data_IF_714535146769
#
_entry.id   IF_714535146769
#
_cell.length_a   1.000
_cell.length_b   1.000
_cell.length_c   1.000
_cell.angle_alpha   90.00
_cell.angle_beta   90.00
_cell.angle_gamma   90.00
#
_symmetry.space_group_name_H-M   'P 1'
#
loop_
_entity.id
_entity.type
_entity.pdbx_description
1 polymer ?
#
# COMPACT_ATOMS: atom_id res chain seq x y z
N UNK A 1 5.79 31.07 4.20
CA UNK A 1 5.82 29.75 5.05
C UNK A 1 6.63 28.78 3.85
N UNK A 2 7.86 28.97 4.41
CA UNK A 2 9.12 27.60 4.16
C UNK A 2 8.74 26.38 4.64
N UNK A 3 8.10 25.12 3.63
CA UNK A 3 8.15 23.96 4.29
C UNK A 3 9.80 23.27 4.27
N UNK A 4 10.54 23.49 5.16
CA UNK A 4 12.01 22.23 5.08
C UNK A 4 10.89 21.31 4.70
N UNK A 5 11.80 20.91 4.15
CA UNK A 5 11.66 19.29 2.83
C UNK A 5 12.35 18.59 4.11
N UNK A 6 12.22 17.87 4.71
CA UNK A 6 12.87 16.52 5.47
C UNK A 6 13.04 16.25 4.58
N UNK A 7 14.49 15.98 3.88
CA UNK A 7 15.22 15.36 2.72
C UNK A 7 16.02 13.89 3.62
N UNK A 8 15.04 13.03 4.11
CA UNK A 8 15.25 11.82 4.57
C UNK A 8 15.44 11.10 3.21
N UNK A 9 15.90 11.58 2.40
CA UNK A 9 16.08 10.78 1.22
C UNK A 9 16.72 9.55 1.49
N UNK A 10 16.29 8.55 1.96
CA UNK A 10 17.23 7.17 1.85
C UNK A 10 17.26 6.52 0.68
N UNK A 11 18.35 6.69 0.82
CA UNK A 11 19.09 5.92 -0.61
C UNK A 11 18.79 4.80 -1.28
N UNK A 12 18.74 4.06 -0.24
CA UNK A 12 17.89 2.92 -0.33
C UNK A 12 17.04 2.22 0.47
N UNK A 13 15.44 1.94 -0.33
CA UNK A 13 14.85 1.08 0.28
C UNK A 13 14.70 -0.19 0.17
N UNK A 14 14.79 -1.32 0.55
CA UNK A 14 14.71 -2.46 0.37
C UNK A 14 13.22 -3.49 1.28
N UNK A 15 12.94 -4.18 1.30
CA UNK A 15 11.51 -4.91 1.87
C UNK A 15 12.53 -4.96 3.46
N UNK A 16 13.14 -5.21 3.79
CA UNK A 16 13.63 -5.21 4.96
C UNK A 16 13.31 -3.56 5.53
N UNK A 17 14.22 -2.79 5.32
CA UNK A 17 14.19 -1.58 5.74
C UNK A 17 12.39 -0.87 5.31
N UNK A 18 11.83 -1.06 4.60
CA UNK A 18 10.08 -0.61 4.45
C UNK A 18 9.62 -1.45 5.66
N UNK A 19 9.82 -2.55 5.48
CA UNK A 19 9.07 -3.05 7.09
C UNK A 19 9.19 -3.09 8.78
N UNK A 20 10.48 -2.66 8.55
CA UNK A 20 11.18 -1.92 9.57
C UNK A 20 10.73 -0.54 10.15
N UNK A 21 10.10 -0.02 9.30
CA UNK A 21 9.99 2.20 9.20
C UNK A 21 8.66 1.94 8.67
N UNK A 22 7.67 0.99 8.50
CA UNK A 22 6.69 1.26 8.42
C UNK A 22 5.62 1.38 9.71
N UNK A 23 5.79 0.46 11.00
CA UNK A 23 4.95 1.55 11.94
C UNK A 23 5.47 2.49 12.32
N UNK A 24 6.51 2.86 11.73
CA UNK A 24 7.17 4.85 12.28
C UNK A 24 6.42 5.39 11.21
N UNK A 25 5.98 5.24 10.27
CA UNK A 25 5.52 6.12 9.25
C UNK A 25 4.49 6.36 9.08
N UNK A 26 3.63 5.49 10.00
CA UNK A 26 1.76 5.50 10.09
C UNK A 26 1.51 6.19 8.57
N UNK A 27 2.14 6.07 7.50
CA UNK A 27 1.46 6.20 6.18
C UNK A 27 0.01 5.41 5.88
N UNK A 28 -0.57 4.38 6.32
CA UNK A 28 -1.29 3.50 6.27
C UNK A 28 -2.63 4.33 6.35
N UNK A 29 -3.83 4.67 6.14
CA UNK A 29 -4.83 5.19 6.11
C UNK A 29 -6.41 4.67 6.36
N UNK A 30 -6.42 3.64 6.22
CA UNK A 30 -7.76 2.99 5.74
C UNK A 30 -7.62 1.80 7.11
N UNK A 31 -9.02 0.92 6.49
CA UNK A 31 -8.82 -0.09 7.30
C UNK A 31 -8.87 -1.48 7.27
N UNK A 32 -7.61 -2.42 7.78
CA UNK A 32 -7.84 -3.61 7.46
C UNK A 32 -9.11 -4.98 7.66
N UNK A 33 -9.63 -5.37 7.04
CA UNK A 33 -11.20 -6.41 6.90
C UNK A 33 -10.17 -7.44 7.01
N UNK A 34 -11.50 -8.84 6.94
CA UNK A 34 -10.67 -9.77 6.81
C UNK A 34 -10.98 -10.73 5.43
N UNK A 35 -12.22 -9.98 4.74
CA UNK A 35 -12.80 -10.12 3.58
C UNK A 35 -13.36 -9.20 2.88
N UNK A 36 -14.31 -9.43 1.62
CA UNK A 36 -15.49 -8.27 1.06
C UNK A 36 -16.19 -8.64 1.94
N UNK A 37 -17.01 -9.49 2.70
CA UNK A 37 -18.07 -9.58 3.42
C UNK A 37 -18.26 -8.41 4.59
N UNK A 38 -16.89 -8.02 4.93
CA UNK A 38 -16.63 -6.86 6.04
C UNK A 38 -16.46 -5.51 5.09
N UNK A 39 -16.41 -5.12 3.75
CA UNK A 39 -16.75 -4.00 3.37
C UNK A 39 -17.52 -3.15 3.24
N UNK A 40 -17.71 -1.69 3.66
CA UNK A 40 -18.30 -0.82 3.30
C UNK A 40 -19.29 -1.08 2.18
N UNK A 41 -19.21 -1.17 1.34
CA UNK A 41 -19.76 -1.64 -0.08
C UNK A 41 -19.85 -3.36 -0.37
N UNK A 42 -19.74 -4.03 0.52
CA UNK A 42 -19.82 -5.46 0.40
C UNK A 42 -20.94 -6.20 -0.25
N UNK A 43 -20.36 -7.13 -1.42
CA UNK A 43 -21.20 -7.57 -2.67
C UNK A 43 -21.40 -6.62 -4.11
N UNK A 44 -20.79 -5.60 -3.66
CA UNK A 44 -20.74 -4.09 -4.80
C UNK A 44 -19.24 -4.56 -6.00
N UNK A 45 -19.76 -5.62 -6.74
CA UNK A 45 -18.12 -5.95 -7.58
C UNK A 45 -17.23 -4.19 -8.26
N UNK A 46 -18.04 -3.58 -8.15
CA UNK A 46 -17.12 -1.99 -8.72
C UNK A 46 -16.77 -1.44 -7.43
N UNK A 47 -16.80 -2.10 -6.45
CA UNK A 47 -16.03 -1.49 -4.85
C UNK A 47 -14.43 -2.23 -4.87
N UNK A 48 -14.35 -3.60 -5.32
CA UNK A 48 -13.10 -4.35 -5.46
C UNK A 48 -11.94 -3.27 -6.30
N UNK A 49 -11.20 -3.14 -5.47
CA UNK A 49 -9.78 -2.75 -6.18
C UNK A 49 -8.73 -3.60 -6.25
N UNK A 50 -8.18 -4.05 -7.44
CA UNK A 50 -7.92 -4.59 -8.40
C UNK A 50 -6.22 -4.51 -9.10
N UNK A 51 -5.44 -4.89 -8.69
CA UNK A 51 -4.37 -4.78 -9.41
C UNK A 51 -4.23 -5.32 -11.08
N UNK A 52 -3.79 -4.32 -11.96
CA UNK A 52 -4.00 -4.73 -13.59
C UNK A 52 -3.48 -5.70 -13.67
N UNK A 53 -2.55 -6.14 -12.86
CA UNK A 53 -1.36 -6.95 -13.56
C UNK A 53 -1.85 -8.61 -12.94
N UNK A 54 -2.89 -8.45 -11.80
CA UNK A 54 -3.62 -9.70 -11.33
C UNK A 54 -4.74 -9.33 -11.27
N UNK A 55 -5.32 -9.41 -12.10
CA UNK A 55 -7.15 -9.48 -12.69
C UNK A 55 -7.94 -10.34 -11.50
N UNK A 56 -7.71 -11.23 -11.01
CA UNK A 56 -8.10 -12.56 -10.15
C UNK A 56 -7.87 -12.57 -8.64
N UNK A 57 -7.31 -11.59 -8.26
CA UNK A 57 -6.90 -11.12 -6.62
C UNK A 57 -6.95 -10.03 -6.43
N UNK A 58 -8.22 -9.37 -6.07
CA UNK A 58 -8.45 -7.84 -5.62
C UNK A 58 -7.45 -7.84 -4.05
N UNK A 59 -6.94 -6.93 -3.87
CA UNK A 59 -6.59 -6.08 -2.78
C UNK A 59 -7.09 -6.05 -1.83
N UNK A 60 -8.48 -5.37 -2.29
CA UNK A 60 -9.07 -4.84 -1.15
C UNK A 60 -10.28 -4.14 -1.74
N UNK A 61 -11.38 -3.32 -1.07
CA UNK A 61 -12.51 -2.62 -1.41
C UNK A 61 -12.18 -1.25 -0.82
N UNK A 62 -12.84 -0.49 -1.94
CA UNK A 62 -13.00 1.15 -1.64
C UNK A 62 -14.22 1.37 -1.22
N UNK A 63 -14.36 1.96 -0.07
CA UNK A 63 -15.30 2.26 0.75
C UNK A 63 -16.67 3.68 0.46
N UNK A 64 -15.87 4.00 -0.84
CA UNK A 64 -16.24 5.67 -1.33
C UNK A 64 -17.61 5.01 -2.38
N UNK A 65 -18.73 5.80 -2.16
CA UNK A 65 -19.66 5.44 -3.51
C UNK A 65 -19.48 6.81 -4.43
N UNK A 66 -18.43 7.68 -4.38
CA UNK A 66 -18.00 8.60 -5.43
C UNK A 66 -16.48 7.82 -6.27
N UNK A 67 -16.78 8.76 -7.35
CA UNK A 67 -15.76 8.61 -8.67
C UNK A 67 -14.69 8.36 -7.66
N UNK A 68 -13.70 7.99 -8.06
CA UNK A 68 -12.53 8.14 -7.94
C UNK A 68 -11.62 7.74 -8.88
N UNK A 69 -10.77 8.65 -9.59
CA UNK A 69 -9.36 9.06 -10.43
C UNK A 69 -7.91 8.38 -10.16
N UNK A 70 -7.94 7.45 -8.62
CA UNK A 70 -6.67 7.25 -8.01
C UNK A 70 -6.29 6.24 -8.48
N UNK A 71 -4.68 6.48 -8.84
CA UNK A 71 -4.25 4.97 -9.67
C UNK A 71 -4.36 3.94 -9.08
N UNK A 72 -5.38 2.61 -8.77
CA UNK A 72 -5.39 1.96 -8.23
C UNK A 72 -4.71 0.06 -8.57
N UNK A 73 -4.11 -0.18 -7.99
CA UNK A 73 -3.97 -0.22 -6.55
C UNK A 73 -3.07 0.48 -5.50
N UNK A 74 -2.33 1.07 -6.13
CA UNK A 74 -1.53 2.22 -5.83
C UNK A 74 -1.48 3.28 -4.94
N UNK A 75 -2.40 3.98 -5.40
CA UNK A 75 -2.49 5.31 -4.62
C UNK A 75 -3.71 4.80 -3.06
N UNK A 76 -4.15 3.78 -3.41
CA UNK A 76 -5.18 3.03 -2.09
C UNK A 76 -4.60 2.71 -0.84
N UNK A 77 -3.42 2.81 -1.09
CA UNK A 77 -2.42 2.23 0.21
C UNK A 77 -2.48 3.58 1.45
N UNK A 78 -2.43 4.95 0.86
CA UNK A 78 -2.76 5.96 1.52
C UNK A 78 -3.79 6.08 1.93
N UNK A 79 -5.07 6.10 1.31
CA UNK A 79 -6.37 6.17 1.31
C UNK A 79 -7.03 6.35 2.72
N UNK A 80 -7.84 6.84 2.89
CA UNK A 80 -8.48 6.70 4.09
C UNK A 80 -9.56 5.66 3.76
N UNK A 81 -10.29 5.55 2.90
CA UNK A 81 -11.04 4.58 2.50
C UNK A 81 -10.92 3.32 1.48
N UNK A 82 -9.76 3.20 1.78
CA UNK A 82 -9.54 1.32 1.27
C UNK A 82 -9.50 0.88 2.78
N UNK A 83 -10.17 -0.08 2.48
CA UNK A 83 -10.12 -1.76 3.16
C UNK A 83 -9.36 -2.43 2.14
N UNK A 84 -8.46 -2.87 2.74
CA UNK A 84 -7.44 -4.00 2.57
C UNK A 84 -7.53 -5.60 3.02
N UNK A 85 -7.95 -6.59 1.96
CA UNK A 85 -7.98 -7.68 2.35
C UNK A 85 -7.01 -8.25 3.49
N UNK A 86 -7.44 -9.29 4.36
CA UNK A 86 -6.03 -9.83 5.08
C UNK A 86 -5.43 -11.10 4.26
N UNK A 87 -6.13 -11.47 3.63
CA UNK A 87 -5.40 -12.37 2.36
C UNK A 87 -5.45 -12.07 1.09
N UNK A 88 -5.69 -10.61 0.83
CA UNK A 88 -4.89 -10.14 -0.70
C UNK A 88 -3.58 -10.16 -0.82
N UNK A 89 -3.38 -9.90 -2.48
CA UNK A 89 -1.89 -9.68 -2.27
C UNK A 89 -1.13 -8.65 -2.42
N UNK A 90 -1.13 -8.42 -1.01
CA UNK A 90 -0.15 -7.01 -0.76
C UNK A 90 1.04 -7.14 -0.97
N UNK A 91 2.29 -8.66 -0.52
CA UNK A 91 3.41 -8.64 -0.73
C UNK A 91 3.52 -8.67 -2.40
N UNK A 92 3.29 -8.60 -3.46
CA UNK A 92 3.27 -8.26 -4.56
C UNK A 92 3.05 -7.03 -5.32
N UNK A 93 2.20 -6.50 -4.58
CA UNK A 93 2.02 -4.82 -4.77
C UNK A 93 3.65 -4.03 -4.09
N UNK A 94 4.22 -4.52 -2.41
CA UNK A 94 4.55 -3.95 -2.55
C UNK A 94 6.34 -4.83 -3.29
N UNK A 95 6.32 -5.64 -3.55
CA UNK A 95 7.35 -5.80 -4.40
C UNK A 95 7.59 -4.99 -6.10
N UNK A 96 6.61 -4.89 -6.46
CA UNK A 96 6.09 -4.63 -7.69
C UNK A 96 6.51 -2.48 -7.60
N UNK A 97 6.50 -2.02 -6.55
CA UNK A 97 6.85 -0.40 -5.99
C UNK A 97 8.20 -0.55 -5.45
N UNK A 98 8.46 -1.49 -4.53
CA UNK A 98 10.52 -1.48 -4.84
C UNK A 98 11.01 -1.89 -5.92
N UNK A 99 10.79 -2.68 -7.07
CA UNK A 99 11.24 -2.53 -8.14
C UNK A 99 11.37 -1.65 -8.99
N UNK A 100 9.93 -0.95 -8.96
CA UNK A 100 9.79 0.14 -9.37
C UNK A 100 10.80 1.32 -8.88
N UNK A 101 11.25 1.70 -8.35
CA UNK A 101 11.66 2.50 -7.55
C UNK A 101 12.99 2.42 -7.54
N UNK A 102 13.48 1.03 -7.48
CA UNK A 102 14.95 0.94 -8.30
C UNK A 102 14.96 1.07 -9.15
N UNK A 103 14.38 0.67 -10.07
CA UNK A 103 14.21 1.06 -11.47
C UNK A 103 14.38 2.42 -11.88
N UNK A 104 13.89 3.04 -11.09
CA UNK A 104 13.55 4.35 -11.75
C UNK A 104 15.44 4.95 -11.10
N UNK A 105 15.86 4.44 -9.79
CA UNK A 105 17.24 4.47 -9.83
C UNK A 105 17.93 4.41 -10.59
N UNK A 106 18.49 3.30 -11.05
CA UNK A 106 18.84 3.03 -11.89
C UNK A 106 19.05 3.56 -13.22
N UNK A 107 18.02 3.86 -14.04
CA UNK A 107 17.47 4.75 -14.85
C UNK A 107 17.61 6.02 -15.47
N UNK A 108 17.71 7.02 -14.19
CA UNK A 108 17.74 7.93 -13.76
C UNK A 108 19.02 8.61 -13.23
N UNK A 109 19.22 7.93 -11.83
CA UNK A 109 20.00 7.88 -10.83
C UNK A 109 19.76 9.59 -10.37
N UNK A 110 18.31 9.53 -10.32
CA UNK A 110 17.75 10.69 -9.30
C UNK A 110 17.01 10.13 -8.26
N UNK A 111 17.65 10.23 -6.74
CA UNK A 111 16.48 10.00 -5.58
C UNK A 111 15.39 10.77 -5.48
N UNK A 112 15.59 12.18 -6.15
CA UNK A 112 14.19 12.26 -5.51
C UNK A 112 12.80 11.68 -6.60
N UNK A 113 13.34 12.06 -7.60
CA UNK A 113 12.17 10.44 -8.65
C UNK A 113 11.99 9.19 -7.99
N UNK A 114 12.84 8.85 -7.51
CA UNK A 114 12.71 7.36 -7.37
C UNK A 114 12.13 7.18 -6.02
N UNK A 115 12.01 8.50 -4.78
CA UNK A 115 11.34 9.00 -3.56
C UNK A 115 9.98 8.76 -3.66
N UNK A 116 9.23 9.27 -4.96
CA UNK A 116 7.86 9.36 -4.71
C UNK A 116 6.87 8.59 -4.28
N UNK A 117 7.24 7.62 -4.26
CA UNK A 117 6.52 6.26 -4.15
C UNK A 117 6.56 5.71 -2.80
N UNK A 118 8.22 6.34 -2.11
CA UNK A 118 8.23 5.89 -0.49
C UNK A 118 7.57 5.70 0.30
N UNK A 119 6.32 6.77 0.80
CA UNK A 119 5.34 6.86 1.10
C UNK A 119 4.10 5.57 1.19
N UNK A 120 4.03 5.51 -0.18
CA UNK A 120 3.26 4.05 -0.60
C UNK A 120 3.76 2.55 -0.26
N UNK A 121 5.24 2.46 -0.58
CA UNK A 121 5.98 1.63 0.19
C UNK A 121 5.82 1.46 1.40
N UNK A 122 5.77 2.27 1.80
CA UNK A 122 5.86 2.12 3.76
C UNK A 122 4.21 2.26 3.94
N UNK A 123 3.42 2.37 3.45
CA UNK A 123 2.22 2.28 3.81
C UNK A 123 1.39 0.80 3.18
N UNK A 124 2.28 0.28 2.00
CA UNK A 124 1.61 -1.30 1.76
C UNK A 124 2.88 -2.20 2.77
N UNK A 125 3.93 -1.88 2.70
CA UNK A 125 4.49 -2.66 4.23
C UNK A 125 3.89 -2.66 5.63
N UNK A 126 3.47 -1.41 6.13
CA UNK A 126 2.18 -1.35 6.87
C UNK A 126 0.98 -2.44 7.00
N UNK A 127 0.47 -2.14 5.93
CA UNK A 127 -0.76 -3.28 5.52
C UNK A 127 -0.25 -4.72 5.75
N UNK A 128 0.89 -4.96 5.35
CA UNK A 128 1.57 -6.47 5.36
C UNK A 128 1.79 -6.60 7.07
N UNK A 129 2.43 -6.22 7.96
CA UNK A 129 2.13 -6.07 8.78
C UNK A 129 1.09 -6.37 9.89
N UNK A 130 0.30 -5.74 9.74
CA UNK A 130 -0.62 -5.70 10.16
C UNK A 130 -2.00 -6.95 9.77
N UNK A 131 -2.08 -7.43 8.76
CA UNK A 131 -2.16 -8.69 8.62
C UNK A 131 -1.62 -10.44 9.05
N UNK A 132 0.09 -9.95 9.53
CA UNK A 132 0.97 -10.78 9.56
C UNK A 132 0.34 -10.78 11.55
N UNK A 133 0.38 -9.64 11.97
CA UNK A 133 -0.43 -9.53 13.22
C UNK A 133 -2.11 -10.06 13.64
N UNK A 134 -2.47 -9.70 12.78
CA UNK A 134 -3.97 -10.28 12.71
C UNK A 134 -3.97 -11.64 12.75
N UNK A 135 -2.94 -12.13 12.01
CA UNK A 135 -3.02 -13.91 11.97
C UNK A 135 -2.26 -14.28 12.28
N UNK A 136 -1.30 -14.11 13.49
CA UNK A 136 -0.25 -14.63 14.24
C UNK A 136 -1.60 -14.12 16.03
N UNK A 137 -1.84 -12.87 15.79
CA UNK A 137 -3.49 -13.00 17.11
C UNK A 137 -4.44 -13.78 16.95
N UNK A 138 -4.39 -14.77 15.94
CA UNK A 138 -5.85 -15.32 15.55
C UNK A 138 -5.23 -17.51 15.87
N UNK A 139 -4.30 -17.23 16.68
CA UNK A 139 -3.79 -18.56 17.16
C UNK A 139 -4.91 -18.95 18.31
N UNK A 140 -5.40 -20.42 18.30
CA UNK A 140 -6.66 -20.83 19.76
C UNK A 140 -7.27 -20.41 21.11
#
# INVERSE_FOLDING_TARGET
MYVEAVPEIIERIDKAMAMHLAPMAQAFAGVLIDGEEQATRAGDPTSRIVDPDNLGRPVGNCGTYGFCGAIAPIACYTCRNFQPWLDGPHEEVLDKLLNERKRIMDETGDATIASVNDRLILACAEVIRLCEARKGGAEP
#
